data_IF_140133751701
#
_entry.id   IF_140133751701
#
_cell.length_a   1.000
_cell.length_b   1.000
_cell.length_c   1.000
_cell.angle_alpha   90.00
_cell.angle_beta   90.00
_cell.angle_gamma   90.00
#
_symmetry.space_group_name_H-M   'P 1'
#
loop_
_entity.id
_entity.type
_entity.pdbx_description
1 polymer ?
#
# COMPACT_ATOMS: atom_id res chain seq x y z
N UNK A 1 2.37 -24.59 -20.80
CA UNK A 1 1.66 -25.77 -20.14
C UNK A 1 2.22 -25.94 -19.03
N UNK A 2 3.76 -25.42 -18.68
CA UNK A 2 4.39 -26.07 -17.30
C UNK A 2 3.86 -24.53 -16.43
N UNK A 3 4.37 -23.51 -16.75
CA UNK A 3 4.42 -22.29 -16.42
C UNK A 3 3.04 -21.65 -15.51
N UNK A 4 2.00 -21.80 -16.40
CA UNK A 4 0.57 -21.55 -15.91
C UNK A 4 0.58 -22.40 -14.80
N UNK A 5 0.60 -23.52 -14.59
CA UNK A 5 0.04 -24.34 -13.54
C UNK A 5 1.46 -24.36 -12.26
N UNK A 6 2.54 -23.87 -12.60
CA UNK A 6 3.19 -23.55 -11.32
C UNK A 6 3.01 -22.07 -10.98
N UNK A 7 2.50 -21.43 -12.01
CA UNK A 7 1.97 -19.99 -11.31
C UNK A 7 1.11 -20.20 -10.19
N UNK A 8 -0.24 -21.05 -11.28
CA UNK A 8 -1.28 -21.77 -10.14
C UNK A 8 -1.14 -21.82 -9.01
N UNK A 9 -0.06 -23.15 -8.71
CA UNK A 9 0.22 -23.92 -7.62
C UNK A 9 0.84 -22.47 -6.61
N UNK A 10 1.92 -21.78 -7.22
CA UNK A 10 2.49 -20.78 -6.10
C UNK A 10 1.25 -19.69 -5.88
N UNK A 11 0.28 -19.06 -6.45
CA UNK A 11 -0.39 -18.14 -6.10
C UNK A 11 -1.71 -18.72 -4.96
N UNK A 12 -1.55 -20.33 -5.30
CA UNK A 12 -2.93 -20.95 -4.20
C UNK A 12 -2.01 -21.12 -3.04
N UNK A 13 -0.77 -20.65 -2.56
CA UNK A 13 0.08 -20.66 -1.49
C UNK A 13 -0.30 -19.65 -0.54
N UNK A 14 -0.99 -18.62 -0.85
CA UNK A 14 -1.53 -17.66 -0.65
C UNK A 14 -3.03 -17.36 0.18
N UNK A 15 -2.88 -17.11 1.61
CA UNK A 15 -4.08 -16.73 2.23
C UNK A 15 -4.67 -15.76 2.01
N UNK A 16 -4.58 -14.68 1.21
CA UNK A 16 -5.10 -13.73 0.80
C UNK A 16 -5.65 -13.78 -0.71
N UNK A 17 -5.51 -14.54 -1.38
CA UNK A 17 -6.15 -14.91 -3.07
C UNK A 17 -6.63 -16.16 -2.91
N UNK A 18 -7.86 -15.86 -3.75
CA UNK A 18 -8.94 -17.58 -4.16
C UNK A 18 -8.46 -17.22 -5.86
N UNK A 19 -7.12 -18.46 -5.54
CA UNK A 19 -7.29 -18.63 -7.33
C UNK A 19 -8.10 -20.22 -8.19
N UNK A 20 -8.28 -19.99 -9.09
CA UNK A 20 -9.02 -20.75 -10.02
C UNK A 20 -8.18 -21.22 -10.68
N UNK A 21 -8.49 -22.96 -10.41
CA UNK A 21 -7.82 -23.72 -11.22
C UNK A 21 -7.21 -24.16 -12.85
N UNK A 22 -6.93 -24.40 -13.40
CA UNK A 22 -6.73 -24.29 -14.79
C UNK A 22 -8.23 -25.01 -15.45
N UNK A 23 -8.20 -26.53 -14.89
CA UNK A 23 -8.95 -27.00 -15.46
C UNK A 23 -10.57 -26.83 -15.35
N UNK A 24 -11.13 -25.90 -14.65
CA UNK A 24 -12.04 -25.08 -14.48
C UNK A 24 -12.12 -24.25 -15.70
N UNK A 25 -11.40 -23.22 -16.04
CA UNK A 25 -11.28 -22.49 -16.68
C UNK A 25 -11.32 -22.86 -17.98
N UNK A 26 -10.36 -24.17 -18.16
CA UNK A 26 -10.28 -24.83 -19.57
C UNK A 26 -11.95 -25.65 -19.73
N UNK A 27 -12.64 -25.81 -18.70
CA UNK A 27 -13.68 -26.46 -18.86
C UNK A 27 -15.07 -25.35 -19.61
N UNK A 28 -14.44 -24.57 -19.18
CA UNK A 28 -15.78 -22.98 -19.41
C UNK A 28 -15.26 -22.36 -20.64
N UNK A 29 -13.96 -22.92 -21.32
CA UNK A 29 -13.62 -22.41 -22.37
C UNK A 29 -14.04 -23.47 -23.18
N UNK A 30 -14.25 -24.82 -23.08
CA UNK A 30 -14.72 -25.97 -24.33
C UNK A 30 -16.15 -25.54 -24.00
N UNK A 31 -16.92 -25.45 -23.14
CA UNK A 31 -18.10 -25.16 -23.14
C UNK A 31 -18.49 -23.95 -23.31
N UNK A 32 -17.54 -23.02 -23.97
CA UNK A 32 -18.31 -21.70 -24.43
C UNK A 32 -17.86 -21.83 -26.19
N UNK A 33 -17.46 -23.01 -26.65
CA UNK A 33 -16.99 -22.97 -27.83
C UNK A 33 -16.12 -22.30 -28.49
N UNK A 34 -15.30 -22.05 -27.92
CA UNK A 34 -13.98 -20.87 -27.93
C UNK A 34 -12.59 -21.25 -28.15
N UNK A 35 -12.54 -22.38 -28.70
CA UNK A 35 -11.07 -23.72 -28.97
C UNK A 35 -10.00 -22.79 -29.87
N UNK A 36 -10.40 -21.83 -30.36
CA UNK A 36 -8.98 -21.27 -31.48
C UNK A 36 -8.45 -20.15 -30.20
N UNK A 37 -6.85 -20.63 -29.59
CA UNK A 37 -5.94 -20.48 -28.98
C UNK A 37 -5.12 -18.74 -29.43
N UNK A 38 -5.70 -18.64 -31.20
CA UNK A 38 -4.99 -17.33 -31.62
C UNK A 38 -4.98 -16.14 -31.39
N UNK A 39 -6.34 -16.00 -30.23
CA UNK A 39 -6.41 -14.60 -29.86
C UNK A 39 -7.51 -14.54 -28.78
N UNK A 40 -6.96 -14.45 -27.30
CA UNK A 40 -7.88 -14.16 -26.32
C UNK A 40 -8.61 -12.92 -26.44
N UNK A 41 -9.52 -12.53 -26.78
CA UNK A 41 -10.33 -11.26 -27.26
C UNK A 41 -10.94 -11.15 -25.90
N UNK A 42 -11.13 -9.59 -25.54
CA UNK A 42 -11.32 -8.85 -24.61
C UNK A 42 -13.10 -9.95 -24.18
N UNK A 43 -13.39 -9.77 -25.11
CA UNK A 43 -15.13 -10.34 -24.95
C UNK A 43 -14.93 -11.79 -24.61
N UNK A 44 -13.98 -12.40 -25.15
CA UNK A 44 -13.81 -14.15 -23.99
C UNK A 44 -13.12 -13.75 -22.85
N UNK A 45 -12.30 -12.41 -22.31
CA UNK A 45 -11.90 -13.06 -20.82
C UNK A 45 -13.38 -12.20 -20.16
N UNK A 46 -13.88 -11.35 -20.43
CA UNK A 46 -15.32 -11.02 -19.71
C UNK A 46 -16.29 -12.25 -19.22
N UNK A 47 -16.72 -13.22 -20.60
CA UNK A 47 -17.51 -14.06 -20.67
C UNK A 47 -17.16 -15.20 -19.36
N UNK A 48 -15.66 -15.47 -19.47
CA UNK A 48 -14.91 -16.45 -18.45
C UNK A 48 -14.81 -15.96 -17.22
N UNK A 49 -14.89 -14.44 -17.14
CA UNK A 49 -14.58 -13.26 -15.89
C UNK A 49 -15.57 -13.71 -14.97
N UNK A 50 -16.86 -13.64 -15.39
CA UNK A 50 -18.05 -13.36 -14.71
C UNK A 50 -18.69 -15.13 -14.44
N UNK A 51 -18.35 -15.85 -15.00
CA UNK A 51 -18.17 -17.68 -14.72
C UNK A 51 -17.49 -17.86 -13.55
N UNK A 52 -16.19 -17.36 -13.77
CA UNK A 52 -15.29 -17.43 -12.61
C UNK A 52 -15.63 -17.06 -11.37
N UNK A 53 -16.35 -16.44 -11.34
CA UNK A 53 -16.61 -14.78 -10.13
C UNK A 53 -15.20 -14.48 -9.89
N UNK A 54 -14.19 -14.31 -11.25
CA UNK A 54 -13.04 -13.64 -10.94
C UNK A 54 -12.86 -12.34 -10.82
N UNK A 55 -11.67 -11.19 -9.83
CA UNK A 55 -11.68 -9.68 -9.98
C UNK A 55 -11.06 -9.56 -11.31
N UNK A 56 -9.41 -10.57 -11.30
CA UNK A 56 -8.43 -10.40 -12.39
C UNK A 56 -8.14 -11.39 -13.14
N UNK A 57 -7.53 -11.65 -13.97
CA UNK A 57 -6.76 -12.49 -14.95
C UNK A 57 -5.75 -11.82 -15.17
N UNK A 58 -4.95 -13.45 -15.36
CA UNK A 58 -3.22 -12.91 -15.55
C UNK A 58 -3.36 -13.45 -17.04
N UNK A 59 -2.14 -12.78 -17.85
CA UNK A 59 -1.88 -12.96 -19.41
C UNK A 59 -1.03 -12.65 -19.61
N UNK A 60 -0.11 -14.41 -19.47
CA UNK A 60 1.27 -14.75 -19.54
C UNK A 60 1.39 -14.46 -21.25
N UNK A 61 2.55 -13.84 -21.88
CA UNK A 61 3.75 -14.32 -23.05
C UNK A 61 5.20 -14.62 -22.67
N UNK A 62 5.70 -15.14 -23.72
CA UNK A 62 6.94 -15.92 -23.94
C UNK A 62 7.28 -15.11 -25.23
N UNK A 63 8.50 -14.58 -25.11
CA UNK A 63 8.94 -13.92 -26.34
C UNK A 63 10.66 -14.48 -26.34
N UNK A 64 10.98 -14.68 -27.57
CA UNK A 64 12.42 -15.27 -27.87
C UNK A 64 12.90 -14.71 -28.84
N UNK A 65 14.53 -14.16 -28.85
CA UNK A 65 14.88 -12.87 -29.89
C UNK A 65 16.64 -13.65 -28.87
N UNK A 66 17.63 -14.22 -30.25
CA UNK A 66 18.65 -14.47 -30.13
C UNK A 66 19.27 -14.59 -28.90
N UNK A 67 19.49 -13.92 -28.11
CA UNK A 67 19.93 -13.79 -26.73
C UNK A 67 19.33 -13.42 -25.46
N UNK A 68 18.15 -12.93 -26.04
CA UNK A 68 17.33 -12.94 -24.60
C UNK A 68 15.61 -13.45 -25.07
N UNK A 69 15.37 -13.92 -23.53
CA UNK A 69 13.90 -14.65 -23.18
C UNK A 69 13.67 -13.66 -22.31
N UNK A 70 12.33 -13.01 -22.76
CA UNK A 70 11.26 -12.19 -22.03
C UNK A 70 10.24 -12.85 -21.46
N UNK A 71 9.78 -13.00 -20.47
CA UNK A 71 8.14 -13.74 -20.06
C UNK A 71 7.27 -12.15 -19.59
N UNK A 72 6.05 -11.89 -20.02
CA UNK A 72 5.74 -10.87 -19.40
C UNK A 72 4.36 -11.35 -18.32
N UNK A 73 4.03 -10.82 -17.67
CA UNK A 73 2.16 -11.23 -17.77
C UNK A 73 1.83 -9.79 -17.42
N UNK A 74 0.14 -9.59 -17.66
CA UNK A 74 -0.51 -9.11 -18.08
C UNK A 74 -1.64 -9.04 -16.81
N UNK A 75 -1.82 -8.31 -15.46
CA UNK A 75 -2.81 -8.54 -14.48
C UNK A 75 -4.30 -7.49 -15.81
N UNK A 76 -5.28 -7.90 -15.50
CA UNK A 76 -6.40 -7.72 -16.10
C UNK A 76 -7.46 -7.76 -15.05
N UNK A 77 -8.06 -6.48 -14.97
CA UNK A 77 -9.29 -6.28 -13.97
C UNK A 77 -10.60 -7.01 -15.15
N UNK A 78 -11.50 -7.55 -14.30
CA UNK A 78 -12.45 -8.57 -15.65
C UNK A 78 -13.45 -7.56 -15.04
N UNK A 79 -13.92 -6.22 -14.60
CA UNK A 79 -14.74 -5.42 -15.20
C UNK A 79 -14.80 -4.13 -16.26
N UNK A 80 -13.35 -3.32 -16.30
CA UNK A 80 -12.91 -2.51 -16.75
C UNK A 80 -12.51 -3.54 -18.00
N UNK A 81 -11.64 -4.15 -17.95
CA UNK A 81 -11.14 -5.07 -19.25
C UNK A 81 -10.10 -4.58 -19.23
N UNK A 82 -9.62 -3.40 -18.57
CA UNK A 82 -8.02 -2.60 -18.76
C UNK A 82 -6.89 -3.43 -17.76
N UNK A 83 -5.67 -3.56 -18.59
CA UNK A 83 -4.68 -3.94 -18.33
C UNK A 83 -4.01 -2.79 -16.81
N UNK A 84 -4.12 -3.53 -15.20
CA UNK A 84 -4.13 -2.33 -14.26
C UNK A 84 -2.20 -2.55 -13.75
N UNK A 85 -1.92 -3.73 -14.24
CA UNK A 85 -0.36 -3.93 -13.67
C UNK A 85 0.66 -4.84 -15.00
N UNK A 86 1.89 -4.61 -15.36
CA UNK A 86 2.57 -5.55 -15.91
C UNK A 86 3.52 -6.12 -15.30
N UNK A 87 4.37 -7.17 -15.61
CA UNK A 87 5.44 -7.58 -15.17
C UNK A 87 5.99 -8.15 -16.07
N UNK A 88 7.54 -7.84 -15.88
CA UNK A 88 8.51 -8.05 -17.33
C UNK A 88 9.83 -8.62 -16.27
N UNK A 89 10.22 -10.05 -16.92
CA UNK A 89 11.59 -10.78 -16.33
C UNK A 89 12.43 -11.16 -17.68
N UNK A 90 13.40 -10.70 -17.98
CA UNK A 90 13.92 -10.69 -18.93
C UNK A 90 15.62 -11.92 -18.52
N UNK A 91 16.01 -12.63 -19.58
CA UNK A 91 16.75 -13.44 -19.43
C UNK A 91 17.62 -14.35 -20.13
N UNK A 92 18.64 -14.40 -20.62
CA UNK A 92 19.70 -14.82 -21.11
C UNK A 92 19.75 -16.41 -21.90
N UNK A 93 19.41 -17.06 -20.97
CA UNK A 93 19.76 -18.66 -21.53
C UNK A 93 18.14 -19.37 -21.25
N UNK A 94 17.54 -20.97 -21.86
CA UNK A 94 16.40 -21.44 -21.64
C UNK A 94 16.63 -22.21 -20.36
N UNK A 95 17.51 -22.68 -19.98
CA UNK A 95 17.87 -22.67 -18.11
C UNK A 95 17.50 -21.60 -17.27
N UNK A 96 17.51 -20.42 -17.73
CA UNK A 96 16.85 -19.63 -16.63
C UNK A 96 15.37 -19.50 -16.43
N UNK A 97 14.34 -20.32 -17.54
CA UNK A 97 13.01 -20.03 -17.94
C UNK A 97 12.36 -20.42 -16.46
N UNK A 98 12.84 -21.42 -15.41
CA UNK A 98 11.92 -21.66 -14.13
C UNK A 98 12.51 -20.38 -13.14
N UNK A 99 13.74 -20.11 -12.66
CA UNK A 99 14.16 -19.09 -12.00
C UNK A 99 13.20 -17.77 -12.20
N UNK A 100 13.15 -17.04 -13.82
CA UNK A 100 12.50 -16.37 -14.07
C UNK A 100 10.98 -16.64 -13.96
N UNK A 101 10.57 -17.22 -13.94
CA UNK A 101 9.10 -17.95 -13.83
C UNK A 101 8.79 -18.33 -12.27
N UNK A 102 9.64 -18.15 -10.92
CA UNK A 102 9.68 -18.03 -10.12
C UNK A 102 9.56 -16.52 -9.64
N UNK A 103 10.68 -16.08 -10.14
CA UNK A 103 10.71 -14.53 -9.82
C UNK A 103 8.98 -14.22 -10.35
N UNK A 104 9.26 -13.85 -11.78
CA UNK A 104 7.87 -13.41 -11.80
C UNK A 104 6.50 -14.07 -10.70
N UNK A 105 6.25 -15.49 -10.54
CA UNK A 105 5.45 -15.54 -9.79
C UNK A 105 5.31 -14.78 -8.20
N UNK A 106 6.24 -14.79 -7.55
CA UNK A 106 6.55 -14.06 -6.80
C UNK A 106 6.02 -12.62 -6.62
N UNK A 107 6.92 -11.93 -7.69
CA UNK A 107 6.11 -10.61 -8.05
C UNK A 107 4.96 -10.55 -7.92
N UNK A 108 4.25 -11.50 -8.73
CA UNK A 108 2.72 -11.32 -8.71
C UNK A 108 1.92 -11.28 -7.63
N UNK A 109 2.23 -12.50 -7.21
CA UNK A 109 1.36 -12.83 -5.22
C UNK A 109 1.76 -12.02 -4.80
N UNK A 110 3.31 -11.28 -4.60
CA UNK A 110 3.24 -10.14 -3.45
C UNK A 110 2.76 -8.68 -4.00
N UNK A 111 2.63 -8.58 -5.51
CA UNK A 111 1.86 -7.06 -5.21
C UNK A 111 -0.07 -7.79 -5.42
N UNK A 112 -0.23 -8.61 -5.74
CA UNK A 112 -1.80 -9.04 -4.97
C UNK A 112 -2.06 -8.96 -3.76
N UNK A 113 -1.51 -10.41 -2.95
CA UNK A 113 -1.55 -9.73 -1.65
C UNK A 113 -1.50 -8.70 -1.01
N UNK A 114 -0.16 -7.93 -1.28
CA UNK A 114 -0.39 -6.67 -0.90
C UNK A 114 -1.83 -5.62 -1.01
N UNK A 115 -2.40 -5.65 -2.54
CA UNK A 115 -3.15 -5.10 -3.21
C UNK A 115 -4.54 -5.71 -2.16
N UNK A 116 -4.71 -6.53 -1.89
CA UNK A 116 -5.93 -6.78 -1.11
C UNK A 116 -5.71 -6.65 0.30
N UNK A 117 -4.82 -6.85 1.01
CA UNK A 117 -4.90 -6.26 2.04
C UNK A 117 -4.56 -4.78 2.47
N UNK A 118 -4.44 -4.16 1.55
CA UNK A 118 -4.53 -2.30 1.77
C UNK A 118 -6.10 -2.41 2.16
N UNK A 119 -7.33 -3.29 1.35
CA UNK A 119 -8.91 -2.87 1.40
C UNK A 119 -9.08 -2.70 3.02
N UNK A 120 -8.65 -3.43 4.08
CA UNK A 120 -8.43 -3.45 5.27
C UNK A 120 -8.20 -2.01 5.69
N UNK A 121 -8.02 -1.24 5.62
CA UNK A 121 -7.22 -0.57 5.63
C UNK A 121 -8.53 1.33 5.11
N UNK A 122 -8.50 1.81 5.98
CA UNK A 122 -8.97 3.29 5.57
C UNK A 122 -8.14 4.09 4.26
N UNK A 123 -8.57 5.01 4.35
CA UNK A 123 -8.04 5.75 2.77
C UNK A 123 -6.71 6.57 3.61
N UNK A 124 -6.30 7.03 4.85
CA UNK A 124 -5.57 7.98 5.29
C UNK A 124 -4.63 6.77 5.81
N UNK A 125 -4.94 6.13 6.36
CA UNK A 125 -4.21 4.57 6.65
C UNK A 125 -3.15 3.66 5.24
N UNK A 126 -3.90 4.05 4.47
CA UNK A 126 -3.53 2.86 3.31
C UNK A 126 -2.55 4.03 2.36
N UNK A 127 -2.82 5.21 2.18
CA UNK A 127 -2.36 6.16 1.74
C UNK A 127 -0.85 6.49 1.94
N UNK A 128 -0.44 6.43 3.39
CA UNK A 128 0.69 5.90 4.17
C UNK A 128 1.74 4.44 4.06
N UNK A 129 0.40 4.06 3.85
CA UNK A 129 1.10 2.26 3.63
C UNK A 129 2.40 2.40 2.25
N UNK A 130 3.36 2.00 2.45
CA UNK A 130 4.95 1.50 1.52
C UNK A 130 5.33 0.85 1.57
N UNK A 131 4.97 -0.11 2.46
CA UNK A 131 6.01 -1.21 2.47
C UNK A 131 5.64 -2.53 1.31
N UNK A 132 6.72 -3.01 0.81
CA UNK A 132 6.61 -4.11 0.08
C UNK A 132 6.73 -5.70 0.83
N UNK A 133 6.72 -5.88 1.56
CA UNK A 133 6.28 -7.03 2.71
C UNK A 133 5.48 -7.06 3.06
N UNK A 134 4.44 -8.35 2.87
CA UNK A 134 3.20 -8.94 3.06
C UNK A 134 3.02 -8.82 4.43
N UNK A 135 4.25 -9.46 5.17
CA UNK A 135 4.19 -10.18 6.92
C UNK A 135 4.25 -8.42 7.17
N UNK A 136 5.18 -7.60 6.91
CA UNK A 136 5.38 -6.40 7.48
C UNK A 136 4.12 -5.57 7.68
N UNK A 137 3.07 -5.72 6.49
CA UNK A 137 2.06 -4.78 5.98
C UNK A 137 0.71 -5.44 6.93
N UNK A 138 1.03 -6.48 7.26
CA UNK A 138 -0.03 -7.59 7.66
C UNK A 138 0.18 -7.07 9.42
N UNK A 139 1.55 -6.96 10.05
CA UNK A 139 1.42 -6.49 10.92
C UNK A 139 1.20 -5.19 11.74
N UNK A 140 0.95 -4.28 10.33
CA UNK A 140 0.70 -2.89 10.30
C UNK A 140 -0.52 -2.71 10.46
N UNK A 141 -1.42 -3.76 9.69
CA UNK A 141 -2.77 -3.81 9.42
C UNK A 141 -3.30 -3.69 11.46
N UNK A 142 -2.52 -4.75 11.34
CA UNK A 142 -3.01 -5.52 13.23
C UNK A 142 -2.72 -4.09 14.30
N UNK A 143 -1.24 -3.28 14.03
CA UNK A 143 -1.43 -2.55 14.81
C UNK A 143 -2.28 -1.09 14.27
N UNK A 144 -2.69 -1.32 13.24
CA UNK A 144 -3.71 0.14 12.92
C UNK A 144 -4.74 -0.14 13.85
N UNK A 145 -5.57 -1.89 13.64
CA UNK A 145 -6.71 -2.19 14.45
C UNK A 145 -6.54 -2.17 15.41
N UNK A 146 -5.54 -2.14 15.97
CA UNK A 146 -5.10 -2.18 17.75
C UNK A 146 -5.50 -0.63 18.20
N UNK A 147 -4.80 -0.11 17.36
CA UNK A 147 -4.76 1.20 17.47
C UNK A 147 -5.99 2.59 17.49
N UNK A 148 -6.81 1.98 16.55
CA UNK A 148 -7.76 2.64 16.30
C UNK A 148 -9.13 2.12 17.57
N UNK A 149 -8.88 0.44 18.24
CA UNK A 149 -9.19 0.23 19.54
C UNK A 149 -8.94 1.00 20.49
N UNK A 150 -8.07 1.84 20.47
CA UNK A 150 -7.03 2.52 21.97
C UNK A 150 -6.55 1.66 22.23
N UNK A 151 -6.14 0.43 21.92
CA UNK A 151 -5.08 -0.34 22.70
C UNK A 151 -3.53 -0.40 22.27
N UNK A 152 -3.30 0.78 22.68
CA UNK A 152 -1.92 1.40 22.08
C UNK A 152 -0.68 0.76 23.20
N UNK A 153 -0.44 -0.51 23.46
CA UNK A 153 -0.15 -1.47 24.24
C UNK A 153 0.20 -2.39 22.97
N UNK A 154 -0.80 -3.26 22.68
CA UNK A 154 -1.10 -4.00 21.12
C UNK A 154 -0.20 -3.27 20.06
N UNK A 155 -1.03 -2.08 19.56
CA UNK A 155 -0.41 -1.41 18.49
C UNK A 155 0.79 -1.12 18.68
N UNK A 156 1.63 -0.42 19.80
CA UNK A 156 2.73 -0.74 19.90
C UNK A 156 3.55 -1.98 19.52
N UNK A 157 3.05 -3.25 20.13
CA UNK A 157 3.77 -4.71 19.85
C UNK A 157 3.58 -4.83 18.23
N UNK A 158 2.58 -4.93 17.35
CA UNK A 158 2.56 -4.90 15.74
C UNK A 158 2.92 -4.41 15.45
N UNK A 159 3.24 -2.89 15.39
CA UNK A 159 4.07 -1.70 15.14
C UNK A 159 5.76 -2.41 15.09
N UNK A 160 6.19 -2.74 15.92
CA UNK A 160 7.50 -3.11 16.45
C UNK A 160 7.41 -3.98 15.55
N UNK A 161 6.82 -5.15 15.33
CA UNK A 161 7.31 -6.16 14.28
C UNK A 161 6.84 -6.00 12.95
N UNK A 162 6.36 -5.26 12.94
CA UNK A 162 6.12 -4.38 11.56
C UNK A 162 7.84 -3.76 11.10
N UNK A 163 8.74 -2.90 11.95
CA UNK A 163 9.89 -2.51 11.91
C UNK A 163 10.70 -3.13 11.82
N UNK A 164 10.56 -4.26 12.87
CA UNK A 164 11.21 -5.67 12.71
C UNK A 164 11.68 -6.38 11.51
N UNK A 165 10.40 -5.99 10.43
CA UNK A 165 10.28 -6.88 9.24
C UNK A 165 11.09 -5.50 8.24
N UNK A 166 10.38 -4.81 8.52
CA UNK A 166 10.04 -3.46 7.24
C UNK A 166 10.81 -2.26 8.32
N UNK A 167 12.40 -2.64 8.43
CA UNK A 167 12.97 -0.95 9.12
C UNK A 167 12.61 0.07 8.48
N UNK A 168 12.12 0.23 6.89
CA UNK A 168 12.01 1.72 6.58
C UNK A 168 10.51 2.32 6.41
N UNK A 169 9.73 0.97 7.03
CA UNK A 169 8.35 1.18 7.05
C UNK A 169 8.12 3.24 7.61
N UNK A 170 8.17 3.90 7.00
CA UNK A 170 8.04 5.78 7.26
C UNK A 170 6.62 5.76 8.34
N UNK A 171 5.70 4.99 7.75
CA UNK A 171 4.41 4.99 8.34
C UNK A 171 4.17 4.67 10.00
N UNK A 172 5.00 3.27 9.65
CA UNK A 172 4.78 2.64 11.27
C UNK A 172 5.64 3.23 12.15
N UNK A 173 6.56 4.21 11.80
CA UNK A 173 7.45 4.81 12.55
C UNK A 173 6.59 6.14 13.48
N UNK A 174 5.65 6.80 12.39
CA UNK A 174 4.79 8.30 12.91
C UNK A 174 4.02 7.52 13.78
N UNK A 175 2.99 6.52 13.53
CA UNK A 175 1.71 6.32 13.79
C UNK A 175 2.55 5.14 15.13
N UNK A 176 3.62 4.96 15.46
CA UNK A 176 4.48 3.89 16.63
C UNK A 176 4.71 5.00 17.93
N UNK A 177 5.08 6.52 17.18
CA UNK A 177 5.39 7.66 18.32
C UNK A 177 4.19 8.02 18.51
N UNK A 178 3.45 7.87 18.20
CA UNK A 178 1.87 8.38 18.49
C UNK A 178 1.30 7.55 19.35
N UNK A 179 1.13 6.35 19.36
CA UNK A 179 0.88 5.11 20.07
C UNK A 179 1.60 5.37 21.65
N UNK A 180 3.07 5.46 21.75
CA UNK A 180 3.70 5.74 22.86
C UNK A 180 3.33 7.00 23.33
N UNK A 181 3.17 8.51 22.48
CA UNK A 181 2.93 9.41 23.25
C UNK A 181 1.23 8.83 24.13
N UNK A 182 0.02 8.24 23.36
CA UNK A 182 -1.10 8.21 23.88
C UNK A 182 -1.03 7.17 24.95
N UNK A 183 0.47 6.25 25.30
CA UNK A 183 0.47 5.22 26.60
C UNK A 183 1.38 6.73 27.91
N UNK A 184 0.94 7.23 27.59
CA UNK A 184 2.47 8.69 28.45
C UNK A 184 3.89 8.11 28.14
N UNK A 185 3.91 7.16 27.02
CA UNK A 185 5.77 7.25 27.18
C UNK A 185 6.47 7.68 26.37
N UNK A 186 6.82 8.74 26.83
CA UNK A 186 7.28 10.09 25.79
C UNK A 186 8.89 9.67 25.50
N UNK A 187 9.62 9.03 26.07
CA UNK A 187 10.78 8.84 26.09
C UNK A 187 11.36 7.62 24.75
N UNK A 188 10.28 6.83 24.83
CA UNK A 188 10.11 5.80 23.90
C UNK A 188 9.85 6.43 22.93
N UNK A 189 8.79 7.88 22.64
CA UNK A 189 8.38 8.59 21.39
C UNK A 189 9.33 9.28 21.04
N UNK A 190 10.25 9.67 21.94
CA UNK A 190 11.42 10.34 21.43
C UNK A 190 12.75 9.46 20.81
N UNK A 191 12.67 8.14 21.76
CA UNK A 191 13.88 7.31 20.63
C UNK A 191 13.34 6.75 19.39
N UNK A 192 12.26 6.05 19.09
CA UNK A 192 11.56 5.98 17.51
C UNK A 192 11.78 7.51 16.79
N UNK A 193 11.49 8.73 17.13
CA UNK A 193 12.27 9.74 16.56
C UNK A 193 13.57 9.60 15.71
N UNK A 194 14.62 9.56 17.31
CA UNK A 194 16.38 9.63 16.99
C UNK A 194 16.59 8.67 16.35
N UNK A 195 16.43 7.40 16.06
CA UNK A 195 16.01 6.07 15.31
C UNK A 195 15.87 6.73 13.71
N UNK A 196 14.58 6.81 13.59
CA UNK A 196 14.01 7.29 12.28
C UNK A 196 14.98 8.31 11.46
N UNK A 197 15.20 9.33 12.55
CA UNK A 197 16.48 10.56 12.54
C UNK A 197 18.07 10.02 11.94
N UNK A 198 18.12 8.75 12.37
CA UNK A 198 19.36 7.91 11.39
C UNK A 198 19.82 7.83 10.10
N UNK A 199 18.47 7.48 10.09
CA UNK A 199 18.50 7.09 8.20
C UNK A 199 17.50 7.66 7.58
N UNK A 200 16.85 9.29 7.71
CA UNK A 200 15.83 9.80 7.41
C UNK A 200 15.92 9.99 6.28
N UNK A 201 17.34 10.53 4.95
CA UNK A 201 17.93 10.35 3.97
C UNK A 201 17.51 9.30 3.37
N UNK A 202 17.16 8.15 3.71
CA UNK A 202 16.49 6.74 3.22
C UNK A 202 15.34 7.07 2.74
N UNK A 203 14.26 7.43 3.67
CA UNK A 203 12.84 7.72 3.15
C UNK A 203 12.41 8.74 2.28
N UNK A 204 11.07 8.17 1.12
CA UNK A 204 10.39 9.22 0.55
C UNK A 204 10.38 10.63 1.32
N UNK A 205 10.88 11.87 -0.42
CA UNK A 205 10.92 12.92 0.61
C UNK A 205 9.88 13.49 1.38
N UNK A 206 8.71 13.11 1.17
CA UNK A 206 7.22 13.57 1.64
C UNK A 206 6.97 13.02 3.57
N UNK A 207 7.84 11.47 3.59
CA UNK A 207 7.95 10.97 4.36
C UNK A 207 8.94 11.79 5.55
N UNK A 208 10.15 12.26 4.83
CA UNK A 208 10.79 13.01 5.59
C UNK A 208 10.45 14.36 6.27
N UNK A 209 9.97 15.16 5.52
CA UNK A 209 9.07 16.22 5.66
C UNK A 209 7.65 16.03 7.03
N UNK A 210 7.09 14.95 6.85
CA UNK A 210 6.41 14.57 7.99
C UNK A 210 6.71 14.36 8.85
N UNK A 211 7.69 13.40 9.08
CA UNK A 211 8.52 13.18 10.25
C UNK A 211 9.38 14.49 11.08
N UNK A 212 10.12 15.14 10.35
CA UNK A 212 10.52 16.76 10.75
C UNK A 212 9.09 17.37 10.91
N UNK A 213 8.06 17.38 10.50
CA UNK A 213 6.91 17.94 11.38
C UNK A 213 6.47 17.90 12.62
N UNK A 214 6.16 16.31 12.46
CA UNK A 214 5.78 15.67 14.07
C UNK A 214 7.04 15.64 14.85
N UNK A 215 8.37 15.79 14.40
CA UNK A 215 9.47 16.22 15.55
C UNK A 215 9.01 18.31 16.55
N UNK A 216 9.23 18.84 15.08
CA UNK A 216 8.66 20.34 15.56
C UNK A 216 7.73 20.58 16.73
N UNK A 217 6.59 19.51 16.58
CA UNK A 217 5.81 19.62 17.62
C UNK A 217 5.84 19.16 19.27
N UNK A 218 6.96 18.33 19.19
CA UNK A 218 8.31 18.16 20.72
C UNK A 218 8.83 19.97 20.92
N UNK A 219 9.26 20.42 19.93
CA UNK A 219 10.26 21.28 19.93
C UNK A 219 8.98 23.18 20.42
N UNK A 220 8.19 22.33 20.04
CA UNK A 220 6.78 23.94 20.31
C UNK A 220 7.00 24.75 19.58
N UNK A 221 7.32 24.13 18.29
CA UNK A 221 8.19 25.71 17.01
C UNK A 221 6.90 25.36 15.99
N UNK A 222 5.30 26.03 16.13
CA UNK A 222 4.57 25.96 15.61
C UNK A 222 4.76 26.26 13.97
N UNK A 223 5.79 27.37 13.81
CA UNK A 223 6.41 27.87 12.31
C UNK A 223 7.03 27.11 11.67
N UNK A 224 7.97 26.19 12.03
CA UNK A 224 8.75 25.02 11.78
C UNK A 224 7.72 23.90 11.61
N UNK A 225 6.75 24.10 12.04
CA UNK A 225 5.73 22.61 11.85
C UNK A 225 4.84 23.24 10.56
N UNK A 226 4.19 24.30 10.50
CA UNK A 226 3.52 24.82 9.40
C UNK A 226 4.68 24.88 8.17
N UNK A 227 5.84 25.27 7.83
CA UNK A 227 6.45 24.96 7.04
C UNK A 227 6.98 23.72 6.36
N UNK A 228 7.37 22.72 7.42
CA UNK A 228 7.45 21.42 6.69
C UNK A 228 5.83 20.98 6.24
N UNK A 229 4.71 20.77 6.57
CA UNK A 229 3.30 20.74 6.46
C UNK A 229 2.59 21.53 4.84
N UNK A 230 3.10 22.74 4.70
CA UNK A 230 3.45 23.06 3.26
C UNK A 230 4.23 22.51 1.98
N UNK A 231 4.83 21.66 2.63
CA UNK A 231 6.27 21.55 1.84
C UNK A 231 5.44 19.77 1.47
N UNK A 232 4.88 19.09 2.41
CA UNK A 232 4.26 18.02 2.83
C UNK A 232 3.14 18.20 1.25
N UNK A 233 2.23 19.15 1.73
CA UNK A 233 0.76 19.09 0.59
C UNK A 233 1.31 19.74 -0.83
N UNK A 234 2.50 19.98 -1.00
CA UNK A 234 3.15 20.66 -2.29
C UNK A 234 3.39 19.28 -2.68
N UNK A 235 4.15 18.42 -2.48
CA UNK A 235 4.50 16.89 -3.05
C UNK A 235 3.23 16.35 -2.65
N UNK A 236 2.12 16.26 -1.82
CA UNK A 236 1.24 15.22 -1.36
C UNK A 236 0.00 15.67 -1.98
N UNK A 237 -1.07 16.59 -2.54
CA UNK A 237 -1.93 17.94 -2.30
C UNK A 237 -3.59 16.99 -1.75
N UNK A 238 -3.57 15.91 -1.96
CA UNK A 238 -4.46 14.42 -1.37
C UNK A 238 -4.11 14.73 0.00
N UNK A 239 -3.10 14.68 0.63
CA UNK A 239 -2.86 14.11 1.76
C UNK A 239 -3.97 14.35 3.15
N UNK A 240 -4.67 14.09 3.01
CA UNK A 240 -5.84 14.95 4.10
C UNK A 240 -5.17 14.68 5.69
N UNK A 241 -4.76 13.98 6.30
CA UNK A 241 -4.57 14.12 7.38
C UNK A 241 -3.33 15.95 7.60
N UNK A 242 -2.34 15.68 6.51
CA UNK A 242 -1.71 16.79 6.58
C UNK A 242 -2.32 18.08 6.57
N UNK A 243 -3.43 18.13 5.70
CA UNK A 243 -4.56 19.76 5.73
C UNK A 243 -4.69 20.01 7.30
N UNK A 244 -5.29 19.15 7.60
CA UNK A 244 -5.24 18.58 8.99
C UNK A 244 -4.58 19.74 10.11
N UNK A 245 -3.38 18.95 10.10
CA UNK A 245 -2.55 18.72 11.03
C UNK A 245 -1.94 20.46 10.66
N UNK A 246 -2.18 20.87 9.62
CA UNK A 246 -1.41 22.78 9.10
C UNK A 246 -2.80 23.64 10.07
N UNK A 247 -3.93 23.12 9.55
CA UNK A 247 -5.17 23.62 10.31
C UNK A 247 -4.70 23.78 11.94
N UNK A 248 -4.28 22.69 12.44
CA UNK A 248 -4.07 22.63 13.70
C UNK A 248 -2.83 23.53 14.11
N UNK A 249 -1.52 23.85 13.65
CA UNK A 249 -0.83 24.79 13.34
C UNK A 249 -1.05 25.86 13.58
N UNK A 250 -1.87 26.53 12.63
CA UNK A 250 -2.28 27.96 11.94
C UNK A 250 -3.42 28.37 13.53
N UNK A 251 -4.12 27.33 14.13
CA UNK A 251 -4.56 27.65 15.77
C UNK A 251 -3.84 28.08 16.28
N UNK A 252 -2.55 27.48 16.43
CA UNK A 252 -1.50 27.73 17.72
C UNK A 252 -0.64 29.08 17.95
N UNK A 253 -0.64 29.56 16.10
CA UNK A 253 -0.05 31.01 16.06
C UNK A 253 -1.71 31.47 15.50
N UNK A 254 -2.63 31.30 16.31
CA UNK A 254 -3.83 32.76 16.02
C UNK A 254 -4.63 32.87 14.67
N UNK A 255 -3.90 31.79 13.70
CA UNK A 255 -4.45 32.29 12.54
C UNK A 255 -5.62 31.44 11.84
N UNK A 256 -7.03 31.69 12.25
CA UNK A 256 -8.28 30.87 12.51
C UNK A 256 -8.75 31.08 10.97
N UNK A 257 -8.63 32.30 10.54
CA UNK A 257 -8.99 31.90 8.79
C UNK A 257 -8.24 30.73 8.01
N UNK A 258 -6.96 31.03 8.05
CA UNK A 258 -6.21 29.57 7.54
C UNK A 258 -6.57 28.33 7.75
N UNK A 259 -6.56 27.97 8.78
CA UNK A 259 -7.17 27.43 9.47
C UNK A 259 -8.18 26.53 9.04
N UNK A 260 -9.38 27.50 8.96
CA UNK A 260 -10.49 27.38 8.93
C UNK A 260 -10.22 26.70 7.47
N UNK A 261 -9.76 27.43 6.85
CA UNK A 261 -9.25 27.22 5.26
C UNK A 261 -9.06 25.47 4.80
N UNK A 262 -7.67 25.13 5.50
CA UNK A 262 -7.15 23.23 5.78
C UNK A 262 -8.24 22.88 5.78
N UNK A 263 -8.96 22.76 7.17
CA UNK A 263 -10.16 22.01 7.73
C UNK A 263 -11.23 21.95 6.78
N UNK A 264 -11.44 23.04 5.82
CA UNK A 264 -12.96 22.69 4.69
C UNK A 264 -11.60 22.05 3.37
N UNK A 265 -10.82 22.67 3.39
CA UNK A 265 -9.89 21.36 2.09
C UNK A 265 -9.98 19.92 2.42
N UNK A 266 -9.40 19.83 4.17
CA UNK A 266 -9.58 18.22 4.15
C UNK A 266 -10.73 17.60 4.34
N UNK A 267 -11.81 18.52 4.25
CA UNK A 267 -13.51 18.06 4.63
C UNK A 267 -13.80 17.52 2.88
N UNK A 268 -12.97 18.42 1.88
CA UNK A 268 -13.30 18.20 0.39
C UNK A 268 -12.62 17.03 0.37
N UNK A 269 -11.55 16.83 0.71
CA UNK A 269 -10.64 15.38 0.41
C UNK A 269 -11.91 14.29 1.20
N UNK A 270 -12.21 14.18 2.07
CA UNK A 270 -13.13 13.55 3.36
C UNK A 270 -14.15 13.23 2.11
N UNK A 271 -15.13 13.98 1.66
CA UNK A 271 -16.52 13.93 1.02
C UNK A 271 -15.44 13.31 -0.58
N UNK A 272 -14.18 13.81 -1.26
CA UNK A 272 -14.43 12.51 -2.36
C UNK A 272 -14.05 11.12 -2.09
N UNK A 273 -13.46 10.81 -0.89
CA UNK A 273 -13.82 9.25 -1.02
C UNK A 273 -14.23 8.67 0.17
N UNK A 274 -15.55 9.48 -0.11
CA UNK A 274 -16.71 8.64 0.43
C UNK A 274 -17.23 9.27 1.77
N UNK A 275 -16.54 9.82 2.57
CA UNK A 275 -17.16 10.72 3.76
C UNK A 275 -16.62 9.80 4.97
N UNK A 276 -17.02 9.79 5.99
CA UNK A 276 -16.54 8.97 7.07
C UNK A 276 -15.16 9.05 7.87
N UNK A 277 -14.75 9.97 7.67
CA UNK A 277 -12.80 10.16 8.34
C UNK A 277 -13.47 10.40 10.05
N UNK A 278 -13.03 8.82 10.47
CA UNK A 278 -12.89 8.88 11.88
C UNK A 278 -11.74 9.34 12.98
N UNK A 279 -10.70 9.35 12.33
CA UNK A 279 -8.90 9.39 12.43
C UNK A 279 -8.50 10.28 11.97
N UNK A 280 -8.52 11.49 12.16
CA UNK A 280 -7.06 12.91 11.89
C UNK A 280 -6.13 12.49 13.43
N UNK A 281 -4.91 11.62 12.96
CA UNK A 281 -4.16 11.21 13.53
C UNK A 281 -4.11 12.14 14.96
N UNK A 282 -5.07 12.27 16.20
CA UNK A 282 -4.80 13.07 17.21
C UNK A 282 -5.74 14.25 17.35
N UNK A 283 -6.90 14.16 18.11
CA UNK A 283 -7.47 15.59 18.28
C UNK A 283 -6.46 15.97 19.30
N UNK A 284 -5.47 15.49 20.09
CA UNK A 284 -4.65 15.69 20.52
C UNK A 284 -3.36 15.41 20.76
N UNK A 285 -2.56 16.15 19.52
CA UNK A 285 -0.88 16.61 19.73
C UNK A 285 -1.00 17.12 20.84
N UNK A 286 -0.73 16.79 21.98
CA UNK A 286 -0.51 18.30 23.12
C UNK A 286 -0.04 19.23 23.14
N UNK A 287 -0.53 20.86 23.02
CA UNK A 287 0.47 21.99 22.60
C UNK A 287 1.31 21.73 23.98
#
# INVERSE_FOLDING_TARGET
MGIQNELITYLSRSEELSVRQFQTMNDILMQAGKLNAGSFTPAMASDISSKLETNSFIVGSIKTSADIIRINAHLIDTHSKETYKTFQIDGNREDDLFAMTDSLSWLIRNFLEISELRKELDSDFNSMATTTSVEALQCYIQGVNAFTRTDYSAAVDHFNSALKIDSNFSAVRTILVIANISLGEFDEAIQVFDRAFLDIESLPYADQLFLKFMRSGFDKDPQTGIKYLEQVLEYEPQFRAGMWQLGNEYIKIGQFEKAAEYFEKAFEIDLQWGGGWQWPLFYTVPG
#
